data_IF_412186664268
#
_entry.id   IF_412186664268
#
_cell.length_a   1.000
_cell.length_b   1.000
_cell.length_c   1.000
_cell.angle_alpha   90.00
_cell.angle_beta   90.00
_cell.angle_gamma   90.00
#
_symmetry.space_group_name_H-M   'P 1'
#
loop_
_entity.id
_entity.type
_entity.pdbx_description
1 polymer ?
#
# COMPACT_ATOMS: atom_id res chain seq x y z
N UNK A 1 -7.32 22.79 7.03
CA UNK A 1 -8.20 21.92 5.41
C UNK A 1 -7.32 20.78 5.50
N UNK A 2 -7.67 19.67 6.01
CA UNK A 2 -6.78 18.34 5.86
C UNK A 2 -7.77 17.71 4.75
N UNK A 3 -7.34 18.01 3.43
CA UNK A 3 -8.33 17.11 2.12
C UNK A 3 -8.08 15.59 3.35
N UNK A 4 -9.07 14.98 3.30
CA UNK A 4 -10.18 13.55 3.79
C UNK A 4 -9.97 13.30 2.51
N UNK A 5 -8.72 12.69 1.78
CA UNK A 5 -9.21 11.68 0.89
C UNK A 5 -10.29 10.77 0.65
N UNK A 6 -11.40 10.73 0.17
CA UNK A 6 -12.33 9.86 0.07
C UNK A 6 -12.30 8.17 0.04
N UNK A 7 -11.18 8.12 -0.13
CA UNK A 7 -10.43 6.62 -0.44
C UNK A 7 -9.56 5.91 0.78
N UNK A 8 -10.03 5.11 1.19
CA UNK A 8 -9.02 4.07 2.15
C UNK A 8 -8.05 3.63 1.01
N UNK A 9 -6.99 5.01 1.62
CA UNK A 9 -5.43 4.58 1.97
C UNK A 9 -4.86 3.16 1.87
N UNK A 10 -4.44 2.14 1.06
CA UNK A 10 -4.00 0.89 1.47
C UNK A 10 -2.50 1.09 1.27
N UNK A 11 -1.59 0.55 2.27
CA UNK A 11 -0.59 0.84 2.64
C UNK A 11 0.42 -0.43 2.71
N UNK A 12 1.26 -0.67 1.70
CA UNK A 12 1.90 -2.06 1.39
C UNK A 12 3.48 -2.13 1.42
N UNK A 13 3.84 -2.87 1.50
CA UNK A 13 5.43 -2.62 1.23
C UNK A 13 6.10 -3.36 0.42
N UNK A 14 7.09 -2.83 -0.13
CA UNK A 14 7.75 -3.10 -1.29
C UNK A 14 7.98 -4.91 -1.29
N UNK A 15 7.95 -5.91 -1.92
CA UNK A 15 7.69 -7.41 -2.32
C UNK A 15 7.04 -7.82 -1.21
N UNK A 16 5.70 -7.21 -0.88
CA UNK A 16 4.41 -7.54 -0.03
C UNK A 16 3.41 -8.21 -1.23
N UNK A 17 2.29 -8.90 -0.82
CA UNK A 17 1.14 -8.72 -1.45
C UNK A 17 0.14 -7.64 -1.12
N UNK A 18 -0.88 -7.64 -2.33
CA UNK A 18 -2.32 -6.57 -2.10
C UNK A 18 -3.14 -7.98 -2.37
N UNK A 19 -4.41 -7.13 -1.70
CA UNK A 19 -5.35 -8.45 -2.09
C UNK A 19 -6.64 -7.15 -2.40
N UNK A 20 -7.07 -6.79 -3.28
CA UNK A 20 -8.45 -5.80 -3.35
C UNK A 20 -9.72 -6.99 -3.47
N UNK A 21 -10.43 -6.69 -2.78
CA UNK A 21 -11.77 -7.32 -2.49
C UNK A 21 -13.18 -6.52 -2.67
N UNK A 22 -13.72 -6.61 -3.83
CA UNK A 22 -14.76 -5.23 -4.51
C UNK A 22 -16.14 -6.45 -3.84
N UNK A 23 -16.95 -5.61 -2.97
CA UNK A 23 -18.12 -5.40 -2.92
C UNK A 23 -19.43 -5.90 -3.88
N UNK A 24 -19.44 -7.20 -3.79
CA UNK A 24 -20.30 -7.60 -5.20
C UNK A 24 -21.65 -7.16 -4.52
N UNK A 25 -22.37 -7.41 -3.72
CA UNK A 25 -23.20 -6.65 -3.42
C UNK A 25 -24.21 -5.80 -4.28
N UNK A 26 -23.21 -4.67 -4.52
CA UNK A 26 -23.86 -3.67 -5.66
C UNK A 26 -24.04 -4.45 -7.17
N UNK A 27 -23.85 -5.65 -7.49
CA UNK A 27 -23.67 -6.27 -8.63
C UNK A 27 -24.56 -6.89 -8.37
N UNK A 28 -26.22 -6.52 -9.21
CA UNK A 28 -27.38 -7.41 -9.20
C UNK A 28 -27.24 -8.83 -9.96
N UNK A 29 -26.35 -8.93 -11.12
CA UNK A 29 -26.30 -9.99 -11.75
C UNK A 29 -24.98 -11.07 -11.49
N UNK A 30 -24.92 -12.21 -12.08
CA UNK A 30 -24.45 -12.96 -12.07
C UNK A 30 -22.68 -12.62 -13.06
N UNK A 31 -22.11 -12.86 -12.60
CA UNK A 31 -20.67 -11.93 -13.07
C UNK A 31 -20.61 -12.87 -14.55
N UNK A 32 -20.22 -12.81 -15.21
CA UNK A 32 -20.11 -13.01 -16.85
C UNK A 32 -18.89 -12.52 -16.98
N UNK A 33 -18.10 -10.97 -17.04
CA UNK A 33 -17.04 -10.74 -17.06
C UNK A 33 -16.58 -9.78 -16.07
N UNK A 34 -14.97 -9.25 -15.97
CA UNK A 34 -14.52 -8.15 -14.65
C UNK A 34 -12.79 -8.20 -15.46
N UNK A 35 -13.22 -6.64 -15.31
CA UNK A 35 -11.45 -5.61 -15.96
C UNK A 35 -11.49 -5.03 -14.57
N UNK A 36 -9.84 -5.61 -14.51
CA UNK A 36 -9.40 -4.33 -13.15
C UNK A 36 -8.40 -3.58 -13.87
N UNK A 37 -8.31 -2.61 -13.84
CA UNK A 37 -7.21 -1.59 -14.43
C UNK A 37 -6.56 -1.24 -13.01
N UNK A 38 -5.12 -0.58 -13.18
CA UNK A 38 -4.17 0.29 -12.91
C UNK A 38 -4.44 2.21 -13.76
N UNK A 39 -4.35 2.64 -12.92
CA UNK A 39 -5.28 4.17 -13.42
C UNK A 39 -5.85 3.85 -14.70
N UNK A 40 -5.36 3.83 -16.36
CA UNK A 40 -5.69 3.80 -17.27
C UNK A 40 -5.70 2.30 -18.33
N UNK A 41 -4.47 1.22 -17.34
CA UNK A 41 -3.58 0.38 -17.75
C UNK A 41 -4.91 -0.85 -17.64
N UNK A 42 -4.75 -1.78 -17.94
CA UNK A 42 -5.29 -3.29 -17.52
C UNK A 42 -4.20 -4.09 -17.07
N UNK A 43 -5.01 -4.85 -15.94
CA UNK A 43 -4.23 -5.39 -14.90
C UNK A 43 -4.68 -6.71 -15.35
N UNK A 44 -5.76 -7.32 -14.98
CA UNK A 44 -6.42 -8.50 -15.75
C UNK A 44 -8.24 -8.40 -16.15
N UNK A 45 -8.14 -9.25 -17.28
CA UNK A 45 -9.50 -9.09 -17.66
C UNK A 45 -10.17 -10.70 -17.72
N UNK A 46 -11.05 -11.09 -17.36
CA UNK A 46 -11.82 -12.05 -17.76
C UNK A 46 -13.31 -12.32 -18.52
N UNK A 47 -13.83 -13.07 -19.49
CA UNK A 47 -14.73 -13.22 -19.75
C UNK A 47 -15.24 -14.40 -20.03
N UNK A 48 -16.79 -14.89 -19.20
CA UNK A 48 -16.77 -15.73 -19.34
C UNK A 48 -17.45 -16.79 -20.81
N UNK A 49 -17.27 -15.78 -21.77
CA UNK A 49 -18.24 -16.61 -23.08
C UNK A 49 -17.06 -16.46 -23.91
N UNK A 50 -15.51 -16.23 -23.87
CA UNK A 50 -14.38 -15.67 -24.26
C UNK A 50 -13.16 -16.49 -23.65
N UNK A 51 -13.69 -17.21 -22.58
CA UNK A 51 -13.31 -18.41 -21.88
C UNK A 51 -11.85 -18.23 -21.40
N UNK A 52 -10.93 -17.09 -21.46
CA UNK A 52 -9.48 -16.59 -21.14
C UNK A 52 -9.46 -15.95 -19.76
N UNK A 53 -8.27 -16.10 -19.09
CA UNK A 53 -8.21 -15.25 -17.66
C UNK A 53 -7.10 -14.98 -18.72
N UNK A 54 -7.32 -13.37 -19.38
CA UNK A 54 -6.08 -12.50 -19.24
C UNK A 54 -5.22 -11.43 -18.21
N UNK A 55 -4.01 -11.63 -18.10
CA UNK A 55 -3.29 -10.64 -17.12
C UNK A 55 -2.09 -10.19 -17.76
N UNK A 56 -1.99 -8.61 -18.11
CA UNK A 56 -1.52 -7.90 -18.78
C UNK A 56 -0.17 -7.36 -17.72
N UNK A 57 0.97 -7.09 -19.12
CA UNK A 57 2.66 -6.44 -18.85
C UNK A 57 3.11 -6.84 -17.73
N UNK A 58 3.23 -5.93 -16.47
CA UNK A 58 4.52 -5.72 -15.37
C UNK A 58 3.47 -6.58 -14.66
N UNK A 59 2.11 -7.15 -14.50
CA UNK A 59 1.42 -7.67 -13.75
C UNK A 59 1.88 -9.28 -14.20
N UNK A 60 1.92 -9.62 -15.32
CA UNK A 60 2.02 -11.35 -15.37
C UNK A 60 2.67 -12.26 -14.49
N UNK A 61 2.49 -13.21 -14.32
CA UNK A 61 3.24 -14.29 -13.30
C UNK A 61 2.92 -14.03 -12.10
N UNK A 62 2.13 -12.71 -11.29
CA UNK A 62 2.33 -12.21 -10.03
C UNK A 62 0.91 -11.63 -9.57
N UNK A 63 -0.17 -12.05 -10.91
CA UNK A 63 -1.70 -11.72 -10.07
C UNK A 63 -2.53 -12.79 -10.45
N UNK A 64 -3.49 -13.12 -9.35
CA UNK A 64 -4.59 -13.89 -9.70
C UNK A 64 -5.77 -13.04 -9.39
N UNK A 65 -6.86 -13.54 -10.19
CA UNK A 65 -7.91 -13.09 -10.27
C UNK A 65 -9.10 -14.38 -9.75
N UNK A 66 -10.17 -13.95 -9.00
CA UNK A 66 -11.60 -14.75 -8.46
C UNK A 66 -12.41 -14.43 -9.23
N UNK A 67 -13.21 -15.16 -10.52
CA UNK A 67 -13.82 -14.74 -11.12
C UNK A 67 -14.76 -15.11 -10.59
N UNK A 68 -14.99 -15.54 -9.34
CA UNK A 68 -16.66 -15.41 -8.85
C UNK A 68 -16.78 -14.60 -7.69
N UNK A 69 -16.01 -14.07 -7.13
CA UNK A 69 -16.36 -12.74 -6.01
C UNK A 69 -14.99 -11.29 -6.85
N UNK A 70 -14.51 -11.70 -8.04
CA UNK A 70 -13.48 -10.14 -8.45
C UNK A 70 -12.33 -9.74 -7.54
N UNK A 71 -11.93 -10.66 -6.51
CA UNK A 71 -10.57 -10.62 -5.44
C UNK A 71 -9.72 -10.70 -6.91
N UNK A 72 -8.75 -9.55 -6.62
CA UNK A 72 -7.53 -9.33 -7.37
C UNK A 72 -6.38 -9.36 -6.67
N UNK A 73 -5.48 -10.24 -6.50
CA UNK A 73 -4.37 -10.59 -5.80
C UNK A 73 -3.12 -10.30 -6.34
N UNK A 74 -2.05 -9.36 -5.86
CA UNK A 74 -0.52 -8.62 -6.64
C UNK A 74 0.36 -9.42 -5.54
N UNK A 75 1.25 -10.34 -6.22
CA UNK A 75 2.20 -10.87 -5.28
C UNK A 75 3.86 -10.07 -5.95
N UNK A 76 4.21 -9.93 -4.72
CA UNK A 76 5.77 -8.93 -4.73
C UNK A 76 5.55 -7.61 -4.91
N UNK A 77 4.59 -6.76 -4.83
CA UNK A 77 4.67 -5.23 -4.97
C UNK A 77 5.84 -4.70 -5.22
N UNK A 78 6.30 -3.67 -6.67
CA UNK A 78 6.92 -2.41 -6.64
C UNK A 78 6.61 -1.14 -6.39
N UNK A 79 7.50 -0.49 -5.85
CA UNK A 79 7.27 1.11 -6.17
C UNK A 79 6.26 1.35 -7.43
N UNK A 80 6.29 0.62 -8.60
CA UNK A 80 5.83 1.47 -9.93
C UNK A 80 4.36 0.47 -9.49
N UNK A 81 3.72 0.22 -8.52
CA UNK A 81 2.57 -0.93 -8.39
C UNK A 81 1.62 0.19 -7.91
N UNK A 82 2.30 1.31 -7.24
CA UNK A 82 1.48 2.37 -6.79
C UNK A 82 0.32 2.85 -7.50
N UNK A 83 -0.68 3.46 -6.73
CA UNK A 83 -2.24 4.39 -7.60
C UNK A 83 -3.10 3.52 -7.53
N UNK A 84 -4.17 3.93 -8.25
CA UNK A 84 -5.48 4.19 -8.47
C UNK A 84 -5.60 2.52 -9.04
N UNK A 85 -6.86 1.71 -8.06
CA UNK A 85 -7.48 0.51 -8.91
C UNK A 85 -8.53 0.41 -9.26
N UNK A 86 -9.40 0.15 -10.14
CA UNK A 86 -10.44 -0.12 -10.64
C UNK A 86 -11.27 -1.29 -10.71
N UNK A 87 -12.39 -1.29 -10.55
CA UNK A 87 -12.87 -2.92 -11.09
C UNK A 87 -13.97 -2.48 -12.13
N UNK A 88 -14.25 -3.29 -13.43
CA UNK A 88 -15.31 -3.36 -14.23
C UNK A 88 -16.01 -4.42 -13.93
N UNK A 89 -17.52 -4.73 -13.20
CA UNK A 89 -18.31 -6.25 -13.45
C UNK A 89 -19.08 -6.41 -14.81
N UNK A 90 -19.27 -6.80 -15.62
CA UNK A 90 -20.50 -6.98 -16.69
C UNK A 90 -19.94 -6.06 -17.00
N UNK A 91 -19.06 -5.28 -17.81
CA UNK A 91 -18.83 -4.00 -18.25
C UNK A 91 -19.35 -2.78 -17.52
N UNK A 92 -19.75 -2.65 -16.14
CA UNK A 92 -20.31 -1.85 -15.34
C UNK A 92 -19.11 -1.52 -14.66
N UNK A 93 -18.83 -0.11 -14.56
CA UNK A 93 -17.85 0.61 -13.32
C UNK A 93 -17.81 -0.06 -12.01
N UNK A 94 -17.37 -0.41 -11.12
CA UNK A 94 -17.56 -0.36 -9.61
C UNK A 94 -17.32 1.13 -9.20
N UNK A 95 -17.86 2.08 -8.16
CA UNK A 95 -17.57 3.37 -7.95
C UNK A 95 -16.66 3.46 -6.97
N UNK A 96 -16.40 2.48 -5.83
CA UNK A 96 -15.22 1.86 -5.06
C UNK A 96 -14.12 1.74 -6.16
N UNK A 97 -13.05 2.63 -5.95
CA UNK A 97 -11.80 2.60 -5.92
C UNK A 97 -10.72 2.46 -5.16
N UNK A 98 -9.43 1.52 -5.31
CA UNK A 98 -8.34 1.40 -4.60
C UNK A 98 -7.41 2.14 -4.75
N UNK A 99 -6.79 3.41 -3.52
CA UNK A 99 -5.64 3.94 -3.77
C UNK A 99 -4.28 3.17 -3.24
N UNK A 100 -3.85 2.26 -3.65
CA UNK A 100 -2.50 1.67 -2.96
C UNK A 100 -1.58 2.35 -2.91
N UNK A 101 -0.44 2.56 -2.14
CA UNK A 101 0.93 3.11 -1.54
C UNK A 101 1.60 2.24 -1.42
N UNK A 102 2.54 2.40 -2.10
CA UNK A 102 3.72 0.93 -1.55
C UNK A 102 5.11 1.58 -1.39
N UNK A 103 5.14 1.09 0.21
CA UNK A 103 6.45 2.04 0.80
C UNK A 103 7.70 1.08 1.12
N UNK A 104 8.53 1.54 0.92
CA UNK A 104 10.14 0.75 1.31
C UNK A 104 10.52 0.37 3.26
N UNK A 105 10.86 -0.13 3.24
CA UNK A 105 11.46 -0.56 4.55
C UNK A 105 11.92 0.86 4.78
N UNK A 106 12.09 1.15 5.80
CA UNK A 106 13.12 2.46 6.51
C UNK A 106 14.12 1.63 7.00
N UNK A 107 15.08 1.69 6.79
CA UNK A 107 16.55 1.28 7.59
C UNK A 107 16.48 1.51 9.00
N UNK A 108 16.39 0.72 9.86
CA UNK A 108 16.75 1.19 11.22
C UNK A 108 18.06 2.37 11.35
N UNK A 109 17.17 3.14 12.14
CA UNK A 109 18.20 4.50 12.89
C UNK A 109 19.41 3.57 13.80
N UNK A 110 20.50 4.83 13.99
CA UNK A 110 21.11 4.52 14.69
C UNK A 110 21.28 5.20 15.58
N UNK A 111 21.50 5.18 17.11
CA UNK A 111 21.85 6.08 17.81
C UNK A 111 23.08 6.00 18.78
N UNK A 112 23.35 7.72 18.58
CA UNK A 112 24.51 7.39 18.91
C UNK A 112 24.36 9.07 20.09
N UNK A 113 25.69 8.72 21.23
CA UNK A 113 25.35 9.53 22.60
C UNK A 113 27.05 10.11 22.14
N UNK A 114 26.26 11.19 22.91
CA UNK A 114 27.43 12.43 23.11
C UNK A 114 27.83 13.22 24.38
N UNK A 115 28.68 12.96 25.35
CA UNK A 115 28.31 13.51 26.59
C UNK A 115 29.80 14.23 26.82
N UNK A 116 29.14 15.37 27.46
CA UNK A 116 30.22 16.07 28.55
C UNK A 116 31.61 15.37 29.51
N UNK A 117 32.70 16.38 29.09
CA UNK A 117 34.10 15.93 29.94
C UNK A 117 33.67 14.79 31.45
N UNK A 118 32.75 15.57 32.26
CA UNK A 118 32.61 14.73 33.34
C UNK A 118 31.13 13.82 33.43
N UNK A 119 30.76 13.52 32.31
CA UNK A 119 29.61 12.67 31.99
C UNK A 119 28.50 12.98 32.81
N UNK A 120 27.90 14.02 33.20
CA UNK A 120 26.82 14.65 33.69
C UNK A 120 25.84 15.16 32.57
N UNK A 121 26.26 15.62 31.62
CA UNK A 121 25.06 15.29 30.34
C UNK A 121 25.55 15.16 29.03
N UNK A 122 24.80 14.04 28.83
CA UNK A 122 24.69 13.23 27.52
C UNK A 122 22.92 14.04 26.85
N UNK A 123 23.69 14.14 25.12
CA UNK A 123 22.89 14.10 24.04
C UNK A 123 22.93 13.22 23.57
N UNK A 124 21.68 12.45 23.20
CA UNK A 124 21.70 11.39 22.68
C UNK A 124 20.88 11.71 20.47
N UNK A 125 21.32 11.46 20.14
CA UNK A 125 21.30 11.45 18.54
C UNK A 125 20.43 10.09 17.79
N UNK A 126 19.23 10.11 17.48
CA UNK A 126 18.84 9.50 16.65
C UNK A 126 18.58 9.88 14.91
N UNK A 127 19.62 9.21 14.53
CA UNK A 127 19.56 9.68 13.08
C UNK A 127 19.23 7.99 12.37
N UNK A 128 18.47 8.35 11.28
CA UNK A 128 18.19 7.15 10.14
C UNK A 128 18.00 7.53 8.53
N UNK A 129 18.28 7.06 7.65
CA UNK A 129 18.26 7.26 6.58
C UNK A 129 16.61 7.19 6.16
N UNK A 130 16.49 8.53 5.61
CA UNK A 130 14.70 8.48 4.70
C UNK A 130 14.63 8.68 3.43
N UNK A 131 15.93 8.72 2.61
CA UNK A 131 15.64 9.16 1.10
C UNK A 131 14.30 8.65 0.39
N UNK A 132 13.94 7.46 0.70
CA UNK A 132 12.99 6.62 0.13
C UNK A 132 11.31 7.19 1.03
N UNK A 133 11.32 7.36 2.00
CA UNK A 133 10.51 7.01 3.14
C UNK A 133 9.38 8.22 2.64
N UNK A 134 7.93 8.34 2.82
CA UNK A 134 7.22 8.79 2.36
C UNK A 134 7.06 9.70 3.57
N UNK A 135 6.39 9.36 5.03
CA UNK A 135 6.60 9.88 5.61
C UNK A 135 7.36 9.12 7.12
N UNK A 136 8.17 9.44 8.01
CA UNK A 136 8.54 9.24 9.14
C UNK A 136 8.34 9.31 10.42
N UNK A 137 8.19 9.16 11.49
CA UNK A 137 7.71 9.60 12.51
C UNK A 137 9.02 9.00 13.76
N UNK A 138 9.63 9.56 14.22
CA UNK A 138 10.73 9.59 15.39
C UNK A 138 9.82 9.48 16.39
N UNK A 139 10.06 8.28 17.72
CA UNK A 139 9.83 8.55 18.91
C UNK A 139 11.08 7.86 20.04
N UNK A 140 10.75 8.67 20.73
CA UNK A 140 11.80 8.32 21.83
C UNK A 140 11.14 7.39 23.14
N UNK A 141 11.97 6.39 23.21
CA UNK A 141 11.12 5.49 24.58
C UNK A 141 12.19 5.69 25.89
N UNK A 142 12.23 6.56 26.84
CA UNK A 142 12.46 6.54 27.86
C UNK A 142 12.94 4.97 28.44
N UNK A 143 13.69 4.20 29.66
CA UNK A 143 12.99 3.48 30.45
C UNK A 143 13.02 3.75 31.19
N UNK A 144 11.87 3.06 31.93
CA UNK A 144 11.59 3.37 33.66
C UNK A 144 11.79 4.79 34.13
N UNK A 145 10.56 5.67 34.22
CA UNK A 145 10.66 6.69 34.81
C UNK A 145 10.40 8.39 34.22
N UNK A 146 10.21 8.27 32.78
CA UNK A 146 10.27 9.61 31.87
C UNK A 146 9.11 9.59 30.88
N UNK A 147 8.61 10.93 31.32
CA UNK A 147 7.32 11.15 30.32
C UNK A 147 7.91 11.42 28.61
N UNK A 148 6.87 11.59 28.01
CA UNK A 148 6.75 11.47 26.85
C UNK A 148 7.17 12.51 26.13
N UNK A 149 8.08 12.74 25.40
CA UNK A 149 8.01 14.32 24.73
C UNK A 149 8.06 13.55 23.56
N UNK A 150 7.19 14.63 22.50
CA UNK A 150 7.46 14.29 20.91
C UNK A 150 7.92 15.98 20.39
N UNK A 151 9.05 15.16 19.55
CA UNK A 151 9.49 16.39 18.72
C UNK A 151 8.74 15.97 17.38
N UNK A 152 8.58 17.12 16.58
CA UNK A 152 8.13 17.38 15.25
C UNK A 152 9.43 17.98 14.52
N UNK A 153 9.78 17.86 13.15
CA UNK A 153 10.42 18.30 12.25
C UNK A 153 9.93 18.34 11.23
#
# INVERSE_FOLDING_TARGET
MYEISAFPDLYHKVGGELVLKPDKSTVPDSITSILWKHGKNKVAEWDKDFGGLDIYAAFINRTTLDQTTGELRISGLMTTDRGVYSVEFNSKLLDKTYKLSVIKAVPKPTITSSCNANKTSCTLTCEGNTTDAESVTYSWRGGVGGHRKTADG
#
